data_IF_507244285088
#
_entry.id   IF_507244285088
#
_cell.length_a   1.000
_cell.length_b   1.000
_cell.length_c   1.000
_cell.angle_alpha   90.00
_cell.angle_beta   90.00
_cell.angle_gamma   90.00
#
_symmetry.space_group_name_H-M   'P 1'
#
loop_
_entity.id
_entity.type
_entity.pdbx_description
1 polymer ?
#
# COMPACT_ATOMS: atom_id res chain seq x y z
N UNK A 1 0.85 -13.36 -8.19
CA UNK A 1 0.23 -11.82 -8.13
C UNK A 1 -1.79 -12.40 -7.83
N UNK A 2 -2.16 -11.86 -7.18
CA UNK A 2 -3.65 -12.04 -7.34
C UNK A 2 -4.23 -11.60 -8.48
N UNK A 3 -5.18 -12.70 -9.24
CA UNK A 3 -5.72 -12.07 -10.52
C UNK A 3 -6.86 -11.31 -10.30
N UNK A 4 -7.52 -10.52 -9.53
CA UNK A 4 -8.57 -9.72 -8.91
C UNK A 4 -8.14 -8.62 -9.56
N UNK A 5 -8.69 -8.25 -10.80
CA UNK A 5 -9.22 -6.77 -11.22
C UNK A 5 -10.14 -5.66 -10.68
N UNK A 6 -9.78 -4.50 -10.20
CA UNK A 6 -10.72 -3.76 -9.72
C UNK A 6 -11.56 -3.17 -10.69
N UNK A 7 -13.23 -3.03 -9.97
CA UNK A 7 -14.04 -2.45 -10.76
C UNK A 7 -14.33 -0.82 -10.67
N UNK A 8 -14.79 -0.25 -11.41
CA UNK A 8 -14.87 0.96 -11.19
C UNK A 8 -15.46 1.98 -9.95
N UNK A 9 -16.52 0.92 -9.50
CA UNK A 9 -16.29 1.76 -7.82
C UNK A 9 -15.32 1.74 -7.39
N UNK A 10 -14.49 0.46 -6.91
CA UNK A 10 -12.95 0.32 -6.52
C UNK A 10 -12.22 0.97 -6.65
N UNK A 11 -12.11 1.58 -7.93
CA UNK A 11 -11.28 2.21 -8.37
C UNK A 11 -11.63 4.04 -8.01
N UNK A 12 -12.75 3.99 -7.64
CA UNK A 12 -13.50 5.46 -7.23
C UNK A 12 -13.03 5.42 -6.10
N UNK A 13 -13.52 4.67 -4.77
CA UNK A 13 -12.89 4.54 -3.55
C UNK A 13 -11.72 5.20 -3.44
N UNK A 14 -10.93 3.96 -4.21
CA UNK A 14 -9.40 3.99 -3.82
C UNK A 14 -8.69 5.18 -4.47
N UNK A 15 -9.23 5.52 -4.94
CA UNK A 15 -8.64 6.93 -5.75
C UNK A 15 -8.82 8.19 -4.90
N UNK A 16 -10.13 7.88 -4.14
CA UNK A 16 -10.62 9.18 -3.09
C UNK A 16 -9.99 9.58 -1.92
N UNK A 17 -8.93 8.30 -1.31
CA UNK A 17 -7.55 8.33 -0.56
C UNK A 17 -6.54 9.08 -0.65
N UNK A 18 -6.16 9.96 0.19
CA UNK A 18 -4.90 11.31 -0.33
C UNK A 18 -3.69 10.28 -0.23
N UNK A 19 -3.72 8.97 -0.02
CA UNK A 19 -2.68 8.29 0.23
C UNK A 19 -1.95 7.48 -1.12
N UNK A 20 -3.29 7.42 -1.73
CA UNK A 20 -3.07 7.38 -3.34
C UNK A 20 -2.96 8.06 -4.58
N UNK A 21 -1.98 7.65 -5.26
CA UNK A 21 -1.40 8.52 -6.28
C UNK A 21 -1.86 8.10 -7.63
N UNK A 22 -2.31 6.97 -7.84
CA UNK A 22 -2.83 6.11 -9.13
C UNK A 22 -3.63 5.40 -8.36
N UNK A 23 -4.96 5.14 -9.34
CA UNK A 23 -5.47 3.76 -9.25
C UNK A 23 -5.56 3.82 -10.82
N UNK A 24 -5.30 1.82 -10.80
CA UNK A 24 -6.01 1.36 -12.60
C UNK A 24 -6.36 0.04 -11.78
N UNK A 25 -6.86 -0.27 -12.63
CA UNK A 25 -7.67 -1.94 -12.84
C UNK A 25 -6.59 -3.07 -12.01
N UNK A 26 -5.30 -2.84 -12.87
CA UNK A 26 -4.54 -4.29 -12.31
C UNK A 26 -3.84 -3.45 -11.10
N UNK A 27 -3.64 -2.23 -10.61
CA UNK A 27 -2.28 -1.94 -9.99
C UNK A 27 -2.67 -0.27 -9.12
N UNK A 28 -2.32 -0.16 -8.14
CA UNK A 28 -2.18 1.01 -7.26
C UNK A 28 -1.08 1.40 -6.87
N UNK A 29 -1.10 2.60 -7.10
CA UNK A 29 0.02 3.56 -7.00
C UNK A 29 0.30 4.59 -5.62
N UNK A 30 0.88 4.24 -5.14
CA UNK A 30 0.53 4.82 -3.61
C UNK A 30 1.79 6.30 -3.65
N UNK A 31 1.30 7.20 -2.76
CA UNK A 31 2.19 8.69 -2.19
C UNK A 31 3.72 7.78 -1.80
N UNK A 32 4.98 8.97 -2.06
CA UNK A 32 5.75 8.77 -1.06
C UNK A 32 5.96 9.07 0.54
N UNK A 33 5.00 9.70 0.52
CA UNK A 33 4.37 10.66 2.10
C UNK A 33 3.94 9.09 2.61
N UNK A 34 2.91 8.31 2.52
CA UNK A 34 2.36 6.75 2.63
C UNK A 34 3.61 6.07 2.93
N UNK A 35 4.66 5.49 2.17
CA UNK A 35 5.78 4.89 1.70
C UNK A 35 6.70 5.38 3.04
N UNK A 36 6.87 6.43 3.59
CA UNK A 36 7.55 6.90 4.97
C UNK A 36 6.89 6.28 5.57
N UNK A 37 5.84 6.92 6.04
CA UNK A 37 4.33 6.64 7.05
C UNK A 37 4.78 4.85 7.01
N UNK A 38 4.30 4.01 6.41
CA UNK A 38 4.84 2.74 6.44
C UNK A 38 6.27 2.22 7.07
N UNK A 39 6.95 2.87 6.63
CA UNK A 39 8.37 2.43 6.89
C UNK A 39 8.61 2.67 8.02
N UNK A 40 8.27 4.17 8.88
CA UNK A 40 8.78 4.22 9.96
C UNK A 40 7.49 3.44 11.10
N UNK A 41 6.13 3.31 10.80
CA UNK A 41 5.31 2.62 11.67
C UNK A 41 5.84 0.88 11.63
N UNK A 42 6.11 0.16 10.69
CA UNK A 42 6.53 -1.33 10.48
C UNK A 42 7.94 -1.15 11.28
N UNK A 43 8.87 -0.44 11.30
CA UNK A 43 10.13 -0.20 11.95
C UNK A 43 10.05 -0.84 13.66
N UNK A 44 8.63 0.43 14.12
CA UNK A 44 7.98 -0.03 15.07
C UNK A 44 7.36 -0.98 15.83
N UNK A 45 7.22 -2.11 14.12
CA UNK A 45 6.83 -2.91 14.18
C UNK A 45 5.09 -2.76 14.61
N UNK A 46 4.23 -2.40 13.95
CA UNK A 46 3.48 -2.33 13.22
C UNK A 46 2.89 -3.38 11.99
N UNK A 47 2.16 -3.68 12.66
CA UNK A 47 1.73 -4.57 11.20
C UNK A 47 1.00 -4.12 10.12
N UNK A 48 1.53 -4.34 8.76
CA UNK A 48 1.08 -3.96 7.93
C UNK A 48 0.07 -3.57 7.11
N UNK A 49 -1.33 -4.53 8.00
CA UNK A 49 -2.64 -4.60 7.55
C UNK A 49 -3.23 -3.68 8.75
N UNK A 50 -2.66 -3.40 10.09
CA UNK A 50 -3.06 -2.47 10.45
C UNK A 50 -3.08 -0.54 9.72
N UNK A 51 -2.02 -0.96 9.37
CA UNK A 51 -0.77 1.13 8.84
C UNK A 51 -1.62 1.30 7.55
N UNK A 52 -2.25 0.08 6.50
CA UNK A 52 -3.13 0.34 5.60
C UNK A 52 -4.75 0.94 6.03
N UNK A 53 -5.28 -0.09 7.44
CA UNK A 53 -6.55 0.68 7.79
C UNK A 53 -6.52 1.93 8.33
N UNK A 54 -5.70 2.06 9.27
CA UNK A 54 -5.39 3.42 10.26
C UNK A 54 -5.24 4.41 8.55
N UNK A 55 -5.12 4.37 7.45
CA UNK A 55 -4.43 5.18 6.89
C UNK A 55 -5.69 5.35 5.43
N UNK A 56 -7.06 4.79 6.19
CA UNK A 56 -8.19 4.78 5.44
C UNK A 56 -8.20 4.21 4.03
N UNK A 57 -7.52 2.96 3.92
CA UNK A 57 -7.26 2.11 2.96
C UNK A 57 -8.21 0.95 3.53
N UNK A 58 -9.14 0.20 2.36
CA UNK A 58 -10.01 -0.68 2.82
C UNK A 58 -9.42 -2.04 2.44
N UNK A 59 -9.39 -2.94 3.30
CA UNK A 59 -8.07 -3.78 2.77
C UNK A 59 -8.95 -4.93 2.34
N UNK A 60 -9.98 -4.87 2.56
CA UNK A 60 -11.16 -6.04 1.47
C UNK A 60 -10.98 -5.64 0.26
N UNK A 61 -10.92 -4.39 -0.32
CA UNK A 61 -10.93 -4.02 -1.51
C UNK A 61 -9.76 -4.29 -2.52
N UNK A 62 -8.72 -3.87 -1.50
CA UNK A 62 -6.99 -3.90 -1.59
C UNK A 62 -6.95 -5.51 -2.18
N UNK A 63 -6.80 -6.38 -1.26
CA UNK A 63 -6.54 -7.91 -0.86
C UNK A 63 -5.11 -7.91 0.08
N UNK A 64 -4.96 -8.75 0.90
CA UNK A 64 -3.99 -9.04 1.30
C UNK A 64 -3.02 -9.35 0.59
N UNK A 65 -3.29 -9.69 -0.41
CA UNK A 65 -1.65 -10.50 -1.16
C UNK A 65 -0.81 -9.10 -2.00
N UNK A 66 -1.68 -8.00 -1.94
CA UNK A 66 -1.35 -6.72 -2.71
C UNK A 66 -0.29 -6.01 -1.33
N UNK A 67 -1.32 -5.93 -0.51
CA UNK A 67 -0.60 -5.23 0.88
C UNK A 67 1.00 -5.78 1.07
N UNK A 68 0.92 -7.02 1.43
CA UNK A 68 2.30 -8.24 1.30
C UNK A 68 3.29 -8.10 0.32
N UNK A 69 2.70 -7.78 -0.65
CA UNK A 69 4.16 -7.41 -1.96
C UNK A 69 4.23 -6.01 -1.97
N UNK A 70 3.12 -5.07 -1.74
CA UNK A 70 3.43 -3.52 -1.62
C UNK A 70 4.65 -3.41 -0.50
N UNK A 71 4.62 -3.99 0.44
CA UNK A 71 5.46 -3.90 2.37
C UNK A 71 6.53 -4.34 1.64
N UNK A 72 6.82 -6.02 1.06
CA UNK A 72 7.63 -6.42 0.67
C UNK A 72 8.95 -5.76 -0.24
N UNK A 73 8.23 -4.81 -1.29
CA UNK A 73 9.14 -4.06 -2.35
C UNK A 73 9.31 -2.69 -1.43
N UNK A 74 8.82 -2.22 -0.52
CA UNK A 74 9.05 -1.06 0.23
C UNK A 74 10.53 -0.91 1.49
N UNK A 75 9.88 -2.47 1.93
CA UNK A 75 11.05 -2.72 2.66
C UNK A 75 12.53 -3.04 2.12
N UNK A 76 12.36 -3.66 1.09
CA UNK A 76 13.32 -4.22 0.47
C UNK A 76 14.59 -2.68 -0.13
N UNK A 77 13.51 -1.84 -0.74
CA UNK A 77 14.09 -0.87 -1.80
C UNK A 77 14.43 0.21 -0.04
N UNK A 78 13.82 0.61 1.38
CA UNK A 78 14.49 1.05 2.19
C UNK A 78 15.62 0.23 2.59
N UNK A 79 16.06 -0.89 2.79
CA UNK A 79 17.26 -1.56 2.70
C UNK A 79 18.08 -1.33 2.14
N UNK A 80 18.36 -1.44 0.98
CA UNK A 80 19.31 -1.29 -0.21
C UNK A 80 19.39 -0.02 0.26
N UNK A 81 18.88 0.90 0.70
CA UNK A 81 19.02 2.85 0.52
C UNK A 81 20.03 2.83 1.81
N UNK A 82 19.53 1.96 2.87
CA UNK A 82 19.88 1.82 4.37
C UNK A 82 22.03 1.45 3.71
N UNK A 83 22.38 0.68 2.99
CA UNK A 83 23.52 0.36 2.94
C UNK A 83 24.38 1.17 1.63
N UNK A 84 24.23 2.44 1.82
CA UNK A 84 25.08 3.70 1.09
C UNK A 84 25.63 4.82 2.32
#
# INVERSE_FOLDING_TARGET
MSGKLFNNKEIEILSSNKYVKKVSEKAITYTEDFRNIFIIESDKGKFSKLIFDECGSDINIIGIERIKSASKRWKNEYKGNKIT
#
